data_IF_671668078176
#
_entry.id   IF_671668078176
#
_cell.length_a   1.000
_cell.length_b   1.000
_cell.length_c   1.000
_cell.angle_alpha   90.00
_cell.angle_beta   90.00
_cell.angle_gamma   90.00
#
_symmetry.space_group_name_H-M   'P 1'
#
loop_
_entity.id
_entity.type
_entity.pdbx_description
1 polymer ?
#
# COMPACT_ATOMS: atom_id res chain seq x y z
N UNK A 1 11.20 12.87 -17.53
CA UNK A 1 12.64 12.23 -17.72
C UNK A 1 13.74 12.19 -16.30
N UNK A 2 13.43 13.40 -15.36
CA UNK A 2 14.27 13.55 -14.09
C UNK A 2 14.06 12.41 -12.90
N UNK A 3 13.00 12.36 -13.12
CA UNK A 3 12.11 11.11 -12.02
C UNK A 3 13.23 9.41 -11.90
N UNK A 4 12.83 9.25 -13.34
CA UNK A 4 13.40 7.79 -13.99
C UNK A 4 14.91 8.27 -13.82
N UNK A 5 15.88 9.07 -13.96
CA UNK A 5 17.31 9.28 -13.96
C UNK A 5 17.18 9.03 -12.32
N UNK A 6 16.99 9.91 -11.63
CA UNK A 6 17.17 9.73 -10.36
C UNK A 6 16.70 8.14 -9.66
N UNK A 7 16.11 8.01 -10.08
CA UNK A 7 16.02 6.36 -10.17
C UNK A 7 16.53 4.98 -9.96
N UNK A 8 17.11 5.19 -11.70
CA UNK A 8 18.44 4.54 -11.65
C UNK A 8 19.23 4.71 -10.75
N UNK A 9 19.99 6.35 -10.54
CA UNK A 9 20.88 6.79 -9.81
C UNK A 9 21.03 6.27 -8.31
N UNK A 10 19.53 6.04 -8.02
CA UNK A 10 19.18 5.58 -6.09
C UNK A 10 19.73 3.58 -6.77
N UNK A 11 19.22 3.37 -7.51
CA UNK A 11 19.38 2.11 -7.99
C UNK A 11 21.00 1.47 -8.37
N UNK A 12 21.58 1.80 -8.67
CA UNK A 12 22.86 1.74 -9.62
C UNK A 12 24.72 2.65 -8.49
N UNK A 13 24.15 3.31 -7.90
CA UNK A 13 25.13 4.23 -7.37
C UNK A 13 25.33 3.97 -5.75
N UNK A 14 24.14 4.38 -5.14
CA UNK A 14 23.22 4.23 -3.63
C UNK A 14 23.00 3.02 -3.24
N UNK A 15 23.35 1.64 -4.08
CA UNK A 15 23.80 0.42 -3.28
C UNK A 15 24.34 -0.18 -2.59
N UNK A 16 24.48 -1.05 -1.56
CA UNK A 16 25.41 -1.80 -0.50
C UNK A 16 26.68 -1.26 -1.94
N UNK A 17 27.86 -0.61 -0.66
CA UNK A 17 29.14 -0.83 -1.43
C UNK A 17 29.76 -2.93 -1.36
N UNK A 18 30.39 -2.86 -2.64
CA UNK A 18 30.61 -4.49 -2.26
C UNK A 18 32.06 -4.21 -1.82
N UNK A 19 32.94 -3.39 -1.40
CA UNK A 19 33.92 -3.16 -0.90
C UNK A 19 34.01 -3.34 0.48
N UNK A 20 32.98 -2.17 0.78
CA UNK A 20 32.64 -2.14 2.56
C UNK A 20 31.75 -3.44 2.93
N UNK A 21 31.02 -3.97 1.91
CA UNK A 21 30.26 -5.88 2.29
C UNK A 21 31.48 -6.85 2.25
N UNK A 22 32.61 -7.05 1.30
CA UNK A 22 33.21 -7.53 1.53
C UNK A 22 34.53 -8.17 2.80
N UNK A 23 34.40 -6.42 3.20
CA UNK A 23 35.18 -6.70 4.72
C UNK A 23 34.40 -6.52 5.72
N UNK A 24 33.27 -6.56 5.39
CA UNK A 24 32.50 -6.71 7.30
C UNK A 24 32.19 -8.77 7.13
N UNK A 25 31.79 -8.81 5.07
CA UNK A 25 32.00 -10.45 5.82
C UNK A 25 32.92 -11.17 6.36
N UNK A 26 34.56 -10.83 5.65
CA UNK A 26 35.28 -11.40 5.86
C UNK A 26 35.30 -10.97 7.99
N UNK A 27 35.45 -10.20 8.34
CA UNK A 27 35.41 -10.33 9.45
C UNK A 27 34.21 -10.79 10.31
N UNK A 28 33.43 -10.97 10.08
CA UNK A 28 32.32 -12.20 10.33
C UNK A 28 32.89 -13.65 10.72
N UNK A 29 33.53 -13.79 9.72
CA UNK A 29 33.98 -15.11 9.45
C UNK A 29 35.12 -15.43 10.04
N UNK A 30 35.89 -14.74 10.03
CA UNK A 30 37.23 -14.57 11.12
C UNK A 30 36.68 -14.74 12.61
N UNK A 31 35.67 -14.44 12.93
CA UNK A 31 35.15 -14.27 14.40
C UNK A 31 34.21 -15.37 14.47
N UNK A 32 33.94 -16.28 13.29
CA UNK A 32 33.07 -17.44 13.50
C UNK A 32 33.51 -18.73 13.20
N UNK A 33 34.70 -18.66 13.07
CA UNK A 33 35.73 -19.82 12.61
C UNK A 33 36.39 -19.69 13.74
N UNK A 34 36.86 -18.87 14.57
CA UNK A 34 37.71 -18.24 16.04
C UNK A 34 37.42 -20.03 16.52
N UNK A 35 38.40 -20.24 17.39
CA UNK A 35 38.55 -21.27 17.89
C UNK A 35 38.29 -21.21 19.80
N UNK A 36 37.88 -19.60 19.93
CA UNK A 36 37.82 -19.36 21.66
C UNK A 36 36.32 -19.33 22.00
N UNK A 37 35.84 -20.11 23.06
CA UNK A 37 35.11 -20.19 24.01
C UNK A 37 34.17 -18.87 24.01
N UNK A 38 35.21 -17.65 24.62
CA UNK A 38 34.83 -16.23 24.42
C UNK A 38 34.49 -15.25 23.60
N UNK A 39 34.79 -15.68 22.50
CA UNK A 39 34.65 -14.80 21.23
C UNK A 39 33.27 -14.51 20.81
N UNK A 40 32.28 -14.58 21.92
CA UNK A 40 30.48 -14.90 21.52
C UNK A 40 29.98 -13.17 21.39
N UNK A 41 31.43 -12.42 22.22
CA UNK A 41 31.30 -10.75 21.91
C UNK A 41 31.54 -10.00 20.92
N UNK A 42 32.57 -10.47 20.28
CA UNK A 42 33.48 -10.28 19.00
C UNK A 42 32.06 -10.90 18.04
N UNK A 43 31.31 -12.24 17.69
CA UNK A 43 30.69 -12.13 16.66
C UNK A 43 29.78 -11.81 16.75
N UNK A 44 29.28 -10.85 17.88
CA UNK A 44 27.74 -10.21 17.88
C UNK A 44 28.37 -8.74 17.26
N UNK A 45 29.48 -8.36 17.54
CA UNK A 45 29.48 -7.12 17.32
C UNK A 45 29.75 -7.30 15.33
N UNK A 46 30.67 -8.35 14.89
CA UNK A 46 30.66 -8.66 13.63
C UNK A 46 29.61 -8.87 12.76
N UNK A 47 28.17 -10.04 13.52
CA UNK A 47 27.21 -9.43 12.72
C UNK A 47 26.27 -8.27 12.63
N UNK A 48 26.60 -7.34 13.57
CA UNK A 48 25.97 -6.40 13.85
C UNK A 48 26.42 -5.01 12.74
N UNK A 49 27.97 -5.16 12.45
CA UNK A 49 28.32 -4.52 11.80
C UNK A 49 28.00 -5.40 10.15
N UNK A 50 27.83 -6.20 10.18
CA UNK A 50 27.37 -6.67 8.53
C UNK A 50 25.69 -6.79 8.38
N UNK A 51 24.98 -6.70 9.46
CA UNK A 51 23.49 -6.36 9.18
C UNK A 51 23.64 -4.56 9.01
N UNK A 52 24.76 -4.16 9.57
CA UNK A 52 24.65 -2.69 9.09
C UNK A 52 24.71 -2.28 7.84
N UNK A 53 26.17 -2.72 7.63
CA UNK A 53 26.71 -2.73 6.22
C UNK A 53 25.55 -3.52 4.62
N UNK A 54 24.89 -4.19 5.18
CA UNK A 54 23.79 -4.96 4.02
C UNK A 54 22.74 -3.63 3.71
N UNK A 55 22.49 -2.69 4.85
CA UNK A 55 21.79 -1.73 4.58
C UNK A 55 22.30 -1.05 3.41
N UNK A 56 21.25 -0.70 1.97
CA UNK A 56 21.61 0.46 1.30
C UNK A 56 21.41 1.59 1.76
N UNK A 57 22.40 2.78 1.19
CA UNK A 57 22.86 3.85 1.60
C UNK A 57 21.06 4.54 1.30
N UNK A 58 20.77 4.11 0.04
CA UNK A 58 19.33 4.48 -0.52
C UNK A 58 18.05 4.04 0.22
N UNK A 59 18.00 3.23 1.17
CA UNK A 59 17.09 2.92 2.15
C UNK A 59 17.34 4.12 3.29
N UNK A 60 18.09 3.97 3.68
CA UNK A 60 18.12 5.11 5.09
C UNK A 60 17.82 6.34 3.94
N UNK A 61 18.08 7.29 3.62
CA UNK A 61 17.66 8.19 2.52
C UNK A 61 16.14 8.10 2.17
N UNK A 62 15.53 7.12 1.71
CA UNK A 62 14.07 6.84 1.82
C UNK A 62 13.16 6.85 2.95
N UNK A 63 14.06 6.00 4.44
CA UNK A 63 12.92 6.52 5.67
C UNK A 63 12.83 8.06 5.92
N UNK A 64 14.04 9.06 5.53
CA UNK A 64 13.65 10.44 6.10
C UNK A 64 12.22 10.99 5.31
N UNK A 65 12.06 10.34 4.58
CA UNK A 65 10.58 10.99 3.86
C UNK A 65 9.71 10.60 4.88
N UNK A 66 9.22 9.92 6.03
CA UNK A 66 8.71 9.43 6.70
C UNK A 66 8.17 11.10 7.50
N UNK A 67 9.26 11.92 7.79
CA UNK A 67 9.07 12.99 8.44
C UNK A 67 8.44 14.17 7.61
N UNK A 68 8.27 13.49 7.02
CA UNK A 68 7.56 14.82 5.61
C UNK A 68 6.00 15.29 5.14
N UNK A 69 5.80 16.44 5.18
CA UNK A 69 4.66 16.07 5.43
C UNK A 69 4.16 15.15 3.15
N UNK A 70 3.42 14.87 3.22
CA UNK A 70 3.48 14.03 2.21
C UNK A 70 4.22 12.93 1.62
N UNK A 71 5.05 12.83 2.65
CA UNK A 71 6.34 11.95 2.42
C UNK A 71 6.08 10.50 1.98
N UNK A 72 4.83 10.06 2.32
CA UNK A 72 4.81 8.99 2.44
C UNK A 72 3.82 8.94 1.34
N UNK A 73 3.34 9.58 0.55
CA UNK A 73 2.33 9.55 -0.65
C UNK A 73 3.48 9.83 -1.89
N UNK A 74 4.52 11.01 -1.64
CA UNK A 74 5.20 10.58 -2.19
C UNK A 74 6.40 9.53 -2.63
N UNK A 75 6.70 8.66 -1.71
CA UNK A 75 6.87 7.41 -1.98
C UNK A 75 6.43 6.61 -2.93
N UNK A 76 4.70 6.14 -2.46
CA UNK A 76 4.12 5.52 -3.15
C UNK A 76 4.47 5.53 -4.72
N UNK A 77 4.02 7.03 -4.81
CA UNK A 77 4.13 7.89 -6.56
C UNK A 77 5.29 6.95 -6.95
N UNK A 78 6.73 7.68 -6.31
CA UNK A 78 8.23 7.27 -7.10
C UNK A 78 8.27 5.64 -7.11
N UNK A 79 7.12 4.83 -6.19
CA UNK A 79 7.35 3.52 -6.61
C UNK A 79 7.00 2.97 -7.74
N UNK A 80 5.65 3.51 -7.80
CA UNK A 80 4.86 3.34 -9.47
C UNK A 80 5.47 3.43 -10.19
N UNK A 81 6.42 5.06 -10.34
CA UNK A 81 6.89 4.98 -11.45
C UNK A 81 8.35 4.08 -11.38
N UNK A 82 9.13 3.59 -10.35
CA UNK A 82 10.14 2.56 -10.38
C UNK A 82 9.05 1.43 -11.32
N UNK A 83 8.20 1.18 -10.80
CA UNK A 83 7.60 -0.44 -11.19
C UNK A 83 7.18 -0.24 -12.53
N UNK A 84 7.27 0.99 -13.26
CA UNK A 84 7.34 0.83 -15.21
C UNK A 84 8.67 0.72 -15.66
N UNK A 85 10.16 0.52 -15.14
CA UNK A 85 11.36 0.62 -15.04
C UNK A 85 12.01 -0.52 -14.80
N UNK A 86 11.78 -1.13 -13.40
CA UNK A 86 12.04 -1.91 -13.01
C UNK A 86 12.71 -3.10 -13.88
N UNK A 87 12.00 -3.47 -15.00
CA UNK A 87 12.45 -4.19 -15.27
C UNK A 87 13.60 -4.28 -16.77
N UNK A 88 14.20 -3.07 -16.63
CA UNK A 88 15.38 -3.00 -17.61
C UNK A 88 16.68 -3.14 -16.94
N UNK A 89 16.76 -3.15 -15.72
CA UNK A 89 17.87 -4.10 -14.74
C UNK A 89 18.01 -4.53 -13.61
N UNK A 90 18.68 -5.53 -13.12
CA UNK A 90 18.75 -6.32 -11.86
C UNK A 90 18.89 -5.31 -10.92
N UNK A 91 19.48 -4.41 -10.91
CA UNK A 91 19.47 -3.41 -9.64
C UNK A 91 18.52 -2.52 -9.83
N UNK A 92 17.43 -2.19 -10.74
CA UNK A 92 16.20 -2.04 -10.41
C UNK A 92 15.22 -2.57 -9.64
N UNK A 93 15.47 -4.19 -10.25
CA UNK A 93 14.31 -5.04 -9.98
C UNK A 93 14.86 -5.38 -8.13
N UNK A 94 16.13 -5.25 -8.08
CA UNK A 94 16.53 -5.29 -6.69
C UNK A 94 15.85 -4.23 -5.50
N UNK A 95 15.86 -2.70 -6.18
CA UNK A 95 15.85 -1.43 -5.75
C UNK A 95 14.10 -2.12 -5.71
N UNK A 96 13.31 -2.09 -6.38
CA UNK A 96 12.34 -2.53 -6.27
C UNK A 96 11.14 -3.58 -4.91
N UNK A 97 11.99 -4.33 -4.34
CA UNK A 97 12.38 -5.39 -4.14
C UNK A 97 12.33 -5.16 -2.30
N UNK A 98 13.59 -3.66 -2.42
CA UNK A 98 13.59 -3.33 -1.09
C UNK A 98 12.83 -2.18 -0.56
N UNK A 99 12.53 -1.58 -1.58
CA UNK A 99 11.66 -0.14 -1.56
C UNK A 99 10.12 -0.75 -1.30
N UNK A 100 9.74 -2.35 -2.09
CA UNK A 100 8.46 -2.73 -1.34
C UNK A 100 8.08 -2.74 -0.15
N UNK A 101 9.37 -3.59 0.82
CA UNK A 101 9.73 -4.51 1.93
C UNK A 101 9.48 -2.77 3.01
N UNK A 102 9.75 -1.92 2.19
CA UNK A 102 10.10 -0.54 3.29
C UNK A 102 8.33 -0.11 3.63
N UNK A 103 7.95 -0.01 2.39
CA UNK A 103 6.60 0.57 2.18
C UNK A 103 6.00 -0.35 2.82
N UNK A 104 5.79 -1.58 2.68
CA UNK A 104 5.01 -3.01 3.94
C UNK A 104 5.44 -2.57 5.23
N UNK A 105 6.28 -2.10 5.81
CA UNK A 105 6.38 -1.59 6.82
C UNK A 105 5.76 -0.41 7.50
N UNK A 106 5.60 0.62 6.76
CA UNK A 106 4.69 1.81 6.98
C UNK A 106 3.27 1.74 6.78
N UNK A 107 3.22 1.38 5.57
CA UNK A 107 1.96 0.22 5.52
C UNK A 107 0.86 -0.99 6.25
N UNK A 108 1.64 -1.65 7.25
CA UNK A 108 1.58 -2.59 7.90
C UNK A 108 -0.30 -1.82 8.45
N UNK A 109 -0.99 -3.36 8.22
CA UNK A 109 -2.29 -3.11 8.71
C UNK A 109 -2.72 -2.64 10.13
N UNK A 110 -2.01 -2.57 10.81
CA UNK A 110 -1.64 -1.86 12.41
C UNK A 110 -2.16 -0.53 12.33
N UNK A 111 -1.68 0.28 11.02
CA UNK A 111 -1.44 1.17 10.82
C UNK A 111 -2.53 1.91 10.39
N UNK A 112 -3.20 1.20 9.99
CA UNK A 112 -4.74 1.65 8.86
C UNK A 112 -5.46 1.74 9.67
N UNK A 113 -6.34 3.01 9.02
CA UNK A 113 -7.99 3.15 9.82
C UNK A 113 -9.23 2.49 8.44
N UNK A 114 -9.79 1.87 8.89
CA UNK A 114 -11.21 1.68 8.25
C UNK A 114 -11.95 2.79 8.33
N UNK A 115 -12.31 3.73 7.69
CA UNK A 115 -13.42 4.74 7.09
C UNK A 115 -14.12 4.18 6.50
N UNK A 116 -15.82 4.60 7.17
CA UNK A 116 -16.76 4.48 5.99
C UNK A 116 -17.16 6.09 5.69
N UNK A 117 -17.16 5.53 4.16
CA UNK A 117 -17.29 7.21 3.51
C UNK A 117 -18.29 7.10 3.09
N UNK A 118 -18.92 8.43 3.07
CA UNK A 118 -20.59 8.53 2.84
C UNK A 118 -20.06 10.25 1.99
N UNK A 119 -22.10 10.51 1.70
CA UNK A 119 -21.56 11.49 0.47
C UNK A 119 -20.73 13.12 1.00
N UNK A 120 -21.07 13.03 2.48
CA UNK A 120 -20.60 14.18 3.39
C UNK A 120 -18.75 14.69 3.29
N UNK A 121 -18.52 13.58 3.06
CA UNK A 121 -16.59 13.42 3.04
C UNK A 121 -16.47 14.65 2.09
N UNK A 122 -15.05 14.71 1.78
CA UNK A 122 -14.51 16.02 0.89
C UNK A 122 -14.45 15.76 -0.37
N UNK A 123 -15.22 16.37 -1.38
CA UNK A 123 -15.00 16.20 -2.65
C UNK A 123 -13.88 15.58 -3.46
N UNK A 124 -12.41 16.31 -3.04
CA UNK A 124 -11.10 15.70 -3.54
C UNK A 124 -11.20 14.03 -3.47
N UNK A 125 -11.61 13.35 -1.97
CA UNK A 125 -11.97 12.34 -1.75
C UNK A 125 -13.31 11.47 -2.52
N UNK A 126 -14.31 11.67 -2.49
CA UNK A 126 -15.47 11.35 -3.77
C UNK A 126 -14.78 11.40 -4.71
N UNK A 127 -14.14 12.53 -5.40
CA UNK A 127 -13.15 12.63 -6.84
C UNK A 127 -12.09 11.59 -7.02
N UNK A 128 -11.25 11.54 -5.88
CA UNK A 128 -10.49 9.94 -6.01
C UNK A 128 -11.33 8.68 -5.98
N UNK A 129 -12.32 8.27 -5.35
CA UNK A 129 -12.93 7.49 -5.32
C UNK A 129 -13.49 6.90 -6.78
N UNK A 130 -14.18 8.34 -7.43
CA UNK A 130 -14.57 7.77 -9.07
C UNK A 130 -13.70 7.69 -10.00
N UNK A 131 -12.58 8.31 -9.52
CA UNK A 131 -11.53 7.91 -10.71
C UNK A 131 -10.44 6.96 -10.79
N UNK A 132 -10.82 5.89 -9.47
CA UNK A 132 -9.97 4.79 -9.22
C UNK A 132 -10.84 3.44 -9.35
N UNK A 133 -12.27 3.82 -9.56
CA UNK A 133 -13.47 3.06 -9.53
C UNK A 133 -12.69 1.99 -10.57
N UNK A 134 -12.58 0.69 -10.69
CA UNK A 134 -11.78 -0.37 -11.47
C UNK A 134 -12.75 -1.38 -11.84
N UNK A 135 -14.25 -1.49 -11.47
CA UNK A 135 -14.34 -2.61 -12.05
C UNK A 135 -15.92 -2.15 -12.11
N UNK A 136 -16.51 -0.63 -11.85
CA UNK A 136 -17.75 -0.82 -12.32
C UNK A 136 -17.87 1.04 -12.35
N UNK A 137 -17.11 1.38 -13.25
CA UNK A 137 -16.82 3.01 -13.56
C UNK A 137 -18.23 3.96 -12.87
N UNK A 138 -18.07 5.11 -11.85
CA UNK A 138 -18.47 6.02 -11.90
C UNK A 138 -18.96 6.99 -12.76
N UNK A 139 -19.62 7.02 -13.45
CA UNK A 139 -19.74 8.55 -14.78
C UNK A 139 -20.39 9.55 -14.55
N UNK A 140 -21.05 9.81 -13.39
CA UNK A 140 -21.79 11.47 -12.78
C UNK A 140 -21.56 11.23 -11.38
N UNK A 141 -21.90 12.50 -10.45
CA UNK A 141 -22.17 12.79 -9.47
C UNK A 141 -23.22 11.97 -9.10
N UNK A 142 -23.92 12.19 -9.93
CA UNK A 142 -25.41 11.64 -9.21
C UNK A 142 -25.51 10.42 -8.84
N UNK A 143 -24.25 9.36 -9.64
CA UNK A 143 -24.05 7.86 -9.17
C UNK A 143 -22.96 7.61 -8.32
N UNK A 144 -22.01 8.30 -8.16
CA UNK A 144 -21.35 8.19 -6.60
C UNK A 144 -21.84 8.54 -5.28
N UNK A 145 -23.56 9.83 -5.69
CA UNK A 145 -24.38 10.22 -4.74
C UNK A 145 -24.95 8.66 -4.20
N UNK A 146 -25.53 8.23 -5.08
CA UNK A 146 -26.28 7.44 -4.77
C UNK A 146 -25.48 5.67 -4.15
N UNK A 147 -24.81 5.82 -4.26
CA UNK A 147 -23.97 4.42 -4.12
C UNK A 147 -23.12 5.25 -2.76
N UNK A 148 -23.39 6.52 -2.22
CA UNK A 148 -22.95 6.52 -0.82
C UNK A 148 -24.00 7.08 0.31
N UNK A 149 -24.97 7.80 -0.48
CA UNK A 149 -26.16 8.18 0.12
C UNK A 149 -27.26 7.23 0.55
N UNK A 150 -27.75 6.38 -0.17
CA UNK A 150 -28.76 5.71 -0.21
C UNK A 150 -28.38 4.84 0.90
N UNK A 151 -29.85 4.41 1.82
CA UNK A 151 -29.84 3.08 2.97
C UNK A 151 -29.05 1.94 2.53
N UNK A 152 -29.51 1.46 1.41
CA UNK A 152 -28.64 0.26 0.83
C UNK A 152 -27.26 0.04 0.62
N UNK A 153 -26.45 1.58 0.58
CA UNK A 153 -25.44 1.53 -0.20
C UNK A 153 -24.36 2.21 1.01
N UNK A 154 -23.07 1.05 1.23
CA UNK A 154 -21.82 1.62 2.02
C UNK A 154 -20.51 1.52 0.97
N UNK A 155 -19.84 2.37 1.52
CA UNK A 155 -18.72 2.98 0.76
C UNK A 155 -17.46 2.72 2.19
N UNK A 156 -16.48 1.51 2.43
CA UNK A 156 -15.66 1.35 2.95
C UNK A 156 -14.23 1.67 2.66
N UNK A 157 -12.78 2.38 3.22
CA UNK A 157 -11.70 2.79 2.72
C UNK A 157 -10.77 2.46 3.77
N UNK A 158 -9.38 2.13 3.82
CA UNK A 158 -8.39 2.13 4.47
C UNK A 158 -7.63 3.05 3.71
N UNK A 159 -7.21 3.94 5.17
CA UNK A 159 -6.66 5.08 5.09
C UNK A 159 -5.17 5.07 5.82
N UNK A 160 -4.44 5.67 5.26
CA UNK A 160 -3.33 5.93 5.87
C UNK A 160 -3.39 7.28 6.63
N UNK A 161 -3.44 7.68 8.20
CA UNK A 161 -3.19 8.90 9.03
C UNK A 161 -2.74 9.85 8.12
N UNK A 162 -1.46 9.88 7.54
CA UNK A 162 -0.56 10.81 6.62
C UNK A 162 -1.18 11.17 5.26
N UNK A 163 -1.98 10.11 5.02
CA UNK A 163 -2.63 10.26 3.49
C UNK A 163 -3.96 10.53 3.42
N UNK A 164 -4.95 10.79 4.49
CA UNK A 164 -6.48 10.99 4.87
C UNK A 164 -7.38 11.42 3.78
N UNK A 165 -6.44 11.99 2.43
CA UNK A 165 -7.55 12.13 1.11
C UNK A 165 -7.06 11.36 -0.03
N UNK A 166 -6.08 9.84 0.33
CA UNK A 166 -5.75 9.30 -0.82
C UNK A 166 -5.66 7.70 0.23
N UNK A 167 -7.07 7.12 -0.21
CA UNK A 167 -7.19 6.18 0.28
C UNK A 167 -6.30 5.36 -0.58
N UNK A 168 -5.99 4.04 -0.14
CA UNK A 168 -5.30 2.74 -0.20
C UNK A 168 -5.96 1.62 -0.89
N UNK A 169 -6.96 1.38 -0.63
CA UNK A 169 -8.05 1.16 -1.33
C UNK A 169 -9.73 1.25 -0.95
N UNK A 170 -10.74 0.79 -1.63
CA UNK A 170 -11.60 1.11 -0.93
C UNK A 170 -12.66 -0.31 -1.57
N UNK A 171 -13.96 -0.27 -0.85
CA UNK A 171 -14.85 -1.26 -1.15
C UNK A 171 -16.17 -0.74 -1.31
N UNK A 172 -17.08 -0.84 -2.45
CA UNK A 172 -18.61 -0.66 -2.07
C UNK A 172 -19.18 -1.98 -1.79
N UNK A 173 -20.51 -1.91 -0.96
CA UNK A 173 -21.31 -2.70 -0.46
C UNK A 173 -22.48 -2.62 -0.99
N UNK A 174 -23.54 -3.25 -0.96
CA UNK A 174 -24.94 -3.06 -1.23
C UNK A 174 -25.71 -4.01 -0.21
N UNK A 175 -26.00 -3.85 0.35
CA UNK A 175 -27.08 -4.24 1.45
C UNK A 175 -28.38 -4.75 0.44
N UNK A 176 -28.98 -6.15 0.45
CA UNK A 176 -30.24 -6.74 -0.57
C UNK A 176 -30.82 -7.56 0.75
N UNK A 177 -32.53 -8.26 0.22
CA UNK A 177 -32.75 -9.35 0.64
C UNK A 177 -32.60 -10.23 -0.43
N UNK A 178 -31.58 -11.14 0.49
CA UNK A 178 -31.64 -12.46 -0.59
C UNK A 178 -29.92 -12.02 -1.89
N UNK A 179 -29.55 -12.60 -2.37
CA UNK A 179 -28.34 -13.14 -3.12
C UNK A 179 -28.91 -12.27 -4.62
N UNK A 180 -27.80 -11.37 -5.09
CA UNK A 180 -28.39 -10.47 -6.10
C UNK A 180 -27.43 -11.12 -7.11
N UNK A 181 -28.26 -11.50 -7.97
CA UNK A 181 -27.78 -12.61 -9.65
C UNK A 181 -27.28 -11.49 -10.41
N UNK A 182 -27.64 -10.20 -10.74
CA UNK A 182 -27.68 -8.99 -11.47
C UNK A 182 -26.79 -8.12 -11.09
N UNK A 183 -25.79 -7.31 -11.35
CA UNK A 183 -25.04 -6.42 -10.42
C UNK A 183 -25.75 -4.84 -11.51
N UNK A 184 -25.98 -5.22 -12.68
CA UNK A 184 -26.47 -4.21 -13.11
C UNK A 184 -27.95 -3.61 -12.65
N UNK A 185 -28.39 -4.41 -12.29
CA UNK A 185 -29.56 -4.24 -12.09
C UNK A 185 -29.48 -3.77 -10.13
N UNK A 186 -28.39 -4.13 -9.80
CA UNK A 186 -28.05 -3.48 -8.25
C UNK A 186 -27.63 -2.34 -8.34
N UNK A 187 -26.90 -1.65 -9.70
CA UNK A 187 -26.06 -0.48 -9.98
C UNK A 187 -27.23 0.66 -10.38
N UNK A 188 -28.68 0.08 -10.76
CA UNK A 188 -29.68 1.36 -11.17
C UNK A 188 -29.57 2.17 -9.93
N UNK A 189 -29.97 3.37 -10.66
CA UNK A 189 -30.10 4.72 -9.59
C UNK A 189 -31.76 4.73 -9.56
N UNK A 190 -32.59 4.01 -10.03
CA UNK A 190 -34.04 3.86 -10.09
C UNK A 190 -34.34 2.81 -9.08
N UNK A 191 -33.68 1.74 -8.76
CA UNK A 191 -34.05 0.83 -7.79
C UNK A 191 -34.84 0.98 -6.55
N UNK A 192 -35.84 0.71 -6.08
CA UNK A 192 -36.35 0.75 -4.82
C UNK A 192 -35.33 0.30 -3.84
N UNK A 193 -34.86 1.48 -2.79
CA UNK A 193 -33.74 1.06 -1.89
C UNK A 193 -34.41 -0.36 -0.85
N UNK A 194 -33.46 -1.11 -0.24
CA UNK A 194 -33.75 -1.82 0.75
C UNK A 194 -34.21 -1.21 2.22
N UNK A 195 -35.47 -0.98 2.66
CA UNK A 195 -35.14 -0.23 3.72
C UNK A 195 -34.43 -0.83 5.05
N UNK A 196 -33.90 0.13 5.99
CA UNK A 196 -32.70 -0.37 6.80
C UNK A 196 -33.56 -1.36 7.98
N UNK A 197 -32.56 -2.16 8.34
CA UNK A 197 -33.30 -3.16 8.92
C UNK A 197 -33.98 -4.79 8.11
N UNK A 198 -34.24 -4.50 7.01
CA UNK A 198 -34.68 -5.82 6.24
C UNK A 198 -33.99 -6.54 4.98
N UNK A 199 -31.98 -5.90 5.00
CA UNK A 199 -31.20 -6.06 4.19
C UNK A 199 -30.99 -7.47 5.28
N UNK A 200 -30.59 -8.93 4.83
CA UNK A 200 -30.58 -10.01 4.71
C UNK A 200 -28.70 -10.54 4.78
N UNK A 201 -28.40 -9.71 3.38
CA UNK A 201 -27.56 -10.38 2.46
C UNK A 201 -26.35 -8.73 2.32
N UNK A 202 -25.20 -9.40 2.24
CA UNK A 202 -24.11 -7.70 2.02
C UNK A 202 -23.60 -8.39 0.60
N UNK A 203 -23.76 -7.24 -0.20
CA UNK A 203 -22.88 -8.02 -1.33
C UNK A 203 -21.87 -6.83 -1.63
N UNK A 204 -20.68 -7.57 -1.38
CA UNK A 204 -19.17 -6.64 -2.07
C UNK A 204 -18.92 -6.94 -3.47
N UNK A 205 -19.50 -5.12 -4.11
CA UNK A 205 -19.26 -6.00 -5.65
C UNK A 205 -18.24 -4.97 -6.44
N UNK A 206 -17.14 -4.15 -5.28
CA UNK A 206 -16.32 -3.49 -6.38
C UNK A 206 -15.39 -3.80 -5.06
N UNK A 207 -14.26 -4.23 -5.40
CA UNK A 207 -12.83 -3.39 -4.29
C UNK A 207 -11.37 -3.21 -5.51
N UNK A 208 -11.27 -1.85 -4.82
CA UNK A 208 -10.46 -0.86 -5.61
C UNK A 208 -9.73 -0.41 -5.21
N UNK A 209 -7.76 -0.57 -5.56
CA UNK A 209 -7.24 -0.13 -4.87
C UNK A 209 -6.41 1.04 -5.76
N UNK A 210 -6.20 2.04 -5.21
CA UNK A 210 -6.10 3.20 -5.34
C UNK A 210 -4.45 3.94 -5.97
N UNK A 211 -3.80 3.26 -5.53
CA UNK A 211 -2.30 3.60 -5.05
C UNK A 211 -1.05 1.99 -5.82
N UNK A 212 -0.85 2.52 -7.03
CA UNK A 212 -0.07 1.85 -7.95
C UNK A 212 1.10 1.48 -7.17
N UNK A 213 1.61 2.18 -6.74
CA UNK A 213 3.20 1.99 -5.95
C UNK A 213 3.08 1.12 -4.72
N UNK A 214 1.59 0.60 -4.07
CA UNK A 214 1.51 -0.30 -3.33
C UNK A 214 1.47 -1.78 -3.71
N UNK A 215 1.67 -1.85 -5.16
CA UNK A 215 1.13 -3.28 -5.99
C UNK A 215 2.05 -3.99 -4.84
N UNK A 216 1.33 -5.35 -4.49
CA UNK A 216 2.04 -6.62 -4.14
C UNK A 216 2.09 -6.28 -2.12
N UNK A 217 1.64 -4.83 -2.06
CA UNK A 217 1.53 -4.60 -0.57
C UNK A 217 -0.15 -5.49 -0.53
N UNK A 218 -0.14 -6.69 0.35
CA UNK A 218 -1.36 -7.20 0.46
C UNK A 218 -2.91 -6.63 1.60
N UNK A 219 -3.89 -5.82 1.42
CA UNK A 219 -4.88 -4.74 1.50
C UNK A 219 -6.15 -5.72 1.85
N UNK A 220 -6.28 -5.99 0.61
CA UNK A 220 -7.81 -6.37 -0.02
C UNK A 220 -8.33 -7.35 1.18
N UNK A 221 -7.56 -8.65 1.69
CA UNK A 221 -7.77 -9.50 2.27
C UNK A 221 -8.44 -8.96 3.60
N UNK A 222 -7.30 -7.88 4.32
CA UNK A 222 -8.22 -7.16 5.66
C UNK A 222 -8.90 -6.48 5.61
N UNK A 223 -8.78 -5.89 4.54
CA UNK A 223 -10.47 -5.28 4.36
C UNK A 223 -11.80 -5.55 4.35
N UNK A 224 -12.06 -6.71 3.06
CA UNK A 224 -13.08 -7.86 3.37
C UNK A 224 -13.26 -8.27 5.06
N UNK A 225 -12.08 -8.80 5.68
CA UNK A 225 -12.50 -9.05 6.74
C UNK A 225 -13.09 -8.36 8.15
N UNK A 226 -11.84 -6.58 7.91
CA UNK A 226 -12.25 -5.70 8.90
C UNK A 226 -13.91 -5.14 8.40
N UNK A 227 -14.78 -5.02 7.16
CA UNK A 227 -15.96 -4.86 6.68
C UNK A 227 -16.93 -5.55 7.36
N UNK A 228 -16.79 -6.95 7.10
CA UNK A 228 -17.81 -7.83 7.71
C UNK A 228 -17.68 -8.00 9.24
N UNK A 229 -17.09 -7.68 10.03
CA UNK A 229 -16.90 -7.28 11.69
C UNK A 229 -17.73 -6.17 11.75
N UNK A 230 -17.78 -4.89 10.77
CA UNK A 230 -18.62 -3.74 10.88
C UNK A 230 -20.31 -3.72 10.78
#
# INVERSE_FOLDING_TARGET
IGQQRFLRLLAEDYGVATTTLHTAVQAWLACAEGKDPNNERGLLRAEQNLRKTLRAPRMHLLTQFNELPQGVKFLADMRSQLLSIKHESASLNAFDKEFKDLLATWFDVGFLELQRITWDAPAALLENLANHEAVHAIRSWQDIKHRLAAADRCCYALIHPQMPNDPLIFMWVALTNGIADNIQQLLRIDNDEVAEGNADTAIFYSISATQPGLNGVGFGSFLIKRVVDE
#
